data_IF_139762238447
#
_entry.id   IF_139762238447
#
_cell.length_a   1.000
_cell.length_b   1.000
_cell.length_c   1.000
_cell.angle_alpha   90.00
_cell.angle_beta   90.00
_cell.angle_gamma   90.00
#
_symmetry.space_group_name_H-M   'P 1'
#
loop_
_entity.id
_entity.type
_entity.pdbx_description
1 polymer ?
#
# COMPACT_ATOMS: atom_id res chain seq x y z
N UNK A 1 4.76 6.78 5.54
CA UNK A 1 5.96 6.50 5.95
C UNK A 1 7.32 6.85 6.06
N UNK A 2 7.46 8.23 4.45
CA UNK A 2 8.35 8.44 3.83
C UNK A 2 8.03 10.20 4.42
N UNK A 3 7.16 10.78 4.95
CA UNK A 3 7.29 11.93 5.05
C UNK A 3 6.32 12.52 6.21
N UNK A 4 6.79 11.58 7.10
CA UNK A 4 6.20 12.39 8.57
C UNK A 4 6.68 13.21 8.56
N UNK A 5 6.18 14.69 8.51
CA UNK A 5 6.76 16.13 9.53
C UNK A 5 6.73 15.88 10.83
N UNK A 6 7.55 15.77 11.68
CA UNK A 6 7.24 16.18 12.85
C UNK A 6 6.66 17.10 12.82
N UNK A 7 5.80 17.54 14.40
CA UNK A 7 5.08 18.80 15.04
C UNK A 7 5.83 19.79 14.76
N UNK A 8 7.55 20.13 15.08
CA UNK A 8 8.30 21.17 14.51
C UNK A 8 8.16 21.36 13.30
N UNK A 9 8.27 20.67 12.07
CA UNK A 9 8.13 20.78 10.89
C UNK A 9 9.74 20.43 10.21
N UNK A 10 10.15 18.93 11.11
CA UNK A 10 11.13 18.78 10.36
C UNK A 10 10.76 17.17 9.78
N UNK A 11 11.52 17.54 7.95
CA UNK A 11 11.17 16.29 7.42
C UNK A 11 11.93 15.08 8.26
N UNK A 12 10.89 14.21 8.50
CA UNK A 12 11.56 13.06 8.25
C UNK A 12 11.95 12.27 7.37
N UNK A 13 13.88 11.50 7.59
CA UNK A 13 14.56 10.80 6.68
C UNK A 13 13.91 9.70 6.76
N UNK A 14 12.78 9.23 6.04
CA UNK A 14 12.07 7.94 5.78
C UNK A 14 12.59 6.75 6.53
N UNK A 15 11.86 5.06 6.03
CA UNK A 15 12.48 4.22 6.51
C UNK A 15 13.49 3.99 5.33
N UNK A 16 14.56 3.57 5.55
CA UNK A 16 15.63 3.17 4.72
C UNK A 16 16.43 2.10 4.64
N UNK A 17 15.40 0.80 5.64
CA UNK A 17 15.90 -0.03 5.76
C UNK A 17 14.95 -1.43 6.00
N UNK A 18 15.31 -2.54 5.76
CA UNK A 18 14.11 -3.53 5.62
C UNK A 18 13.58 -3.32 7.49
N UNK A 19 14.69 -3.70 8.20
CA UNK A 19 14.57 -3.43 9.57
C UNK A 19 13.99 -2.17 10.00
N UNK A 20 14.16 -1.20 9.64
CA UNK A 20 13.44 0.22 10.21
C UNK A 20 12.05 -0.05 9.51
N UNK A 21 11.65 -1.09 8.56
CA UNK A 21 10.70 -1.27 8.09
C UNK A 21 9.54 -2.11 9.59
N UNK A 22 10.56 -3.17 9.70
CA UNK A 22 9.99 -3.67 10.69
C UNK A 22 9.67 -3.30 12.32
N UNK A 23 10.76 -2.50 12.37
CA UNK A 23 10.16 -1.62 13.85
C UNK A 23 9.18 -1.08 13.61
N UNK A 24 9.31 -0.05 12.55
CA UNK A 24 7.86 0.62 12.55
C UNK A 24 6.46 -0.24 12.26
N UNK A 25 6.60 -1.51 12.01
CA UNK A 25 5.32 -2.46 11.92
C UNK A 25 5.17 -2.97 13.28
N UNK A 26 6.27 -2.98 13.95
CA UNK A 26 6.19 -3.51 15.06
C UNK A 26 5.39 -2.49 16.11
N UNK A 27 5.65 -0.89 15.74
CA UNK A 27 5.52 0.01 16.41
C UNK A 27 3.82 0.12 16.13
N UNK A 28 3.80 0.44 14.92
CA UNK A 28 2.10 0.60 14.76
C UNK A 28 1.40 -0.85 15.04
N UNK A 29 1.71 -2.26 15.46
CA UNK A 29 1.10 -2.81 15.87
C UNK A 29 0.51 -3.09 16.83
N UNK A 30 1.88 -2.29 17.54
CA UNK A 30 1.10 -2.41 18.92
C UNK A 30 0.00 -1.46 19.47
N UNK A 31 -0.25 -0.32 18.32
CA UNK A 31 -1.92 0.39 18.32
C UNK A 31 -2.95 -0.32 18.28
N UNK A 32 -3.14 -1.59 17.42
CA UNK A 32 -3.97 -2.53 17.34
C UNK A 32 -4.80 -3.11 18.24
N UNK A 33 -5.93 -2.59 18.38
CA UNK A 33 -7.16 -3.38 19.58
C UNK A 33 -7.19 -4.73 19.17
N UNK A 34 -7.43 -4.85 18.09
CA UNK A 34 -7.94 -6.55 17.74
C UNK A 34 -5.68 -7.41 17.21
N UNK A 35 -5.89 -8.23 18.07
CA UNK A 35 -4.69 -9.38 17.60
C UNK A 35 -4.84 -10.08 16.24
N UNK A 36 -6.47 -9.73 15.54
CA UNK A 36 -6.14 -10.67 13.78
C UNK A 36 -6.50 -9.49 12.79
N UNK A 37 -6.29 -8.11 13.80
CA UNK A 37 -6.97 -6.94 12.51
C UNK A 37 -5.42 -6.58 11.69
N UNK A 38 -5.95 -7.01 10.31
CA UNK A 38 -4.56 -6.67 9.64
C UNK A 38 -3.60 -5.83 9.55
N UNK A 39 -2.34 -5.78 9.25
CA UNK A 39 -1.58 -4.98 9.55
C UNK A 39 -1.36 -4.34 8.48
N UNK A 40 -1.05 -2.75 7.71
CA UNK A 40 -1.43 -2.70 6.05
C UNK A 40 -0.49 -1.16 6.42
N UNK A 41 1.11 -1.63 5.37
CA UNK A 41 1.72 -0.60 5.30
C UNK A 41 1.60 -0.21 3.55
N UNK A 42 1.99 1.07 3.47
CA UNK A 42 2.29 1.37 1.86
C UNK A 42 3.54 2.20 1.63
N UNK A 43 3.20 2.73 0.17
CA UNK A 43 4.39 3.48 0.47
C UNK A 43 5.94 3.03 0.25
N UNK A 44 6.33 1.91 0.01
CA UNK A 44 7.71 1.00 0.06
C UNK A 44 8.14 1.01 -1.32
N UNK A 45 8.99 1.98 -1.04
CA UNK A 45 10.46 2.02 -2.37
C UNK A 45 11.33 1.54 -1.77
N UNK A 46 11.91 -0.07 -2.86
CA UNK A 46 12.73 -0.70 -2.43
C UNK A 46 14.69 0.01 -3.12
N UNK A 47 14.44 1.30 -3.70
CA UNK A 47 15.44 1.59 -4.26
C UNK A 47 16.28 1.97 -2.90
N UNK A 48 15.87 2.30 -1.93
CA UNK A 48 16.25 2.94 -0.59
C UNK A 48 16.79 1.75 -0.04
N UNK A 49 16.57 0.57 -0.28
CA UNK A 49 17.03 -0.46 0.22
C UNK A 49 18.63 -1.19 -0.07
N UNK A 50 18.81 -0.83 -1.39
CA UNK A 50 20.29 -1.49 -1.72
C UNK A 50 20.26 -2.67 -2.62
N UNK A 51 19.32 -2.72 -3.07
CA UNK A 51 18.63 -4.30 -4.11
C UNK A 51 18.21 -5.36 -2.95
N UNK A 52 18.26 -5.26 -1.81
CA UNK A 52 17.44 -6.20 -1.10
C UNK A 52 16.33 -6.05 -1.39
N UNK A 53 15.51 -7.16 -1.46
CA UNK A 53 13.81 -7.64 -1.45
C UNK A 53 13.36 -7.87 -0.31
N UNK A 54 12.13 -7.07 0.33
CA UNK A 54 11.83 -7.60 1.09
C UNK A 54 10.53 -8.48 0.96
N UNK A 55 10.74 -10.33 2.27
CA UNK A 55 10.67 -11.25 1.84
C UNK A 55 9.41 -11.22 2.89
N UNK A 56 8.46 -12.68 2.86
CA UNK A 56 7.49 -12.69 4.02
C UNK A 56 7.88 -13.14 5.91
N UNK A 57 9.53 -13.85 5.39
CA UNK A 57 10.38 -13.71 6.47
C UNK A 57 10.45 -12.36 7.32
N UNK A 58 11.09 -11.17 6.87
CA UNK A 58 11.12 -10.27 7.46
C UNK A 58 9.78 -9.80 7.87
N UNK A 59 8.28 -10.10 7.50
CA UNK A 59 7.43 -9.49 7.83
C UNK A 59 6.91 -10.12 9.07
N UNK A 60 7.12 -11.55 8.80
CA UNK A 60 7.10 -12.58 10.26
C UNK A 60 7.70 -11.93 11.55
N UNK A 61 8.76 -11.26 11.49
CA UNK A 61 9.45 -10.79 12.69
C UNK A 61 8.18 -9.98 13.18
N UNK A 62 7.51 -9.76 12.45
CA UNK A 62 6.58 -8.15 13.31
C UNK A 62 5.40 -9.68 13.98
N UNK A 63 4.76 -10.36 12.55
CA UNK A 63 4.02 -11.47 13.30
C UNK A 63 3.74 -12.87 12.67
N UNK A 64 3.17 -13.39 13.39
CA UNK A 64 2.70 -14.16 12.28
C UNK A 64 1.78 -15.46 12.70
N UNK A 65 0.55 -14.28 13.06
CA UNK A 65 -0.26 -14.70 13.63
C UNK A 65 -1.44 -13.76 13.12
N UNK A 66 -1.07 -12.27 12.95
CA UNK A 66 -1.66 -11.28 11.96
C UNK A 66 -1.34 -11.30 10.63
N UNK A 67 -2.57 -11.22 9.57
CA UNK A 67 -2.14 -10.94 8.22
C UNK A 67 -1.32 -9.90 8.13
N UNK A 68 -0.23 -9.38 7.27
CA UNK A 68 0.94 -7.94 7.08
C UNK A 68 0.91 -7.88 5.62
N UNK A 69 0.90 -6.83 4.86
CA UNK A 69 1.03 -6.43 3.81
C UNK A 69 1.47 -4.99 3.77
N UNK A 70 2.25 -4.89 3.07
CA UNK A 70 3.24 -3.51 2.41
C UNK A 70 3.49 -3.32 1.05
N UNK A 71 2.79 -2.48 0.86
CA UNK A 71 2.26 -1.81 -1.15
C UNK A 71 3.64 -1.27 -0.76
N UNK A 72 4.09 -1.53 -2.15
CA UNK A 72 4.76 -0.81 -2.56
C UNK A 72 4.42 0.81 -2.76
N UNK A 73 5.47 2.06 -3.71
CA UNK A 73 4.54 3.27 -3.92
C UNK A 73 4.32 3.34 -5.04
N UNK A 74 5.00 1.93 -5.95
CA UNK A 74 4.41 1.83 -7.37
C UNK A 74 3.10 1.37 -7.81
N UNK A 75 2.45 0.77 -6.58
CA UNK A 75 1.35 -0.09 -6.22
C UNK A 75 0.88 -1.34 -7.41
N UNK A 76 2.63 -1.56 -8.25
CA UNK A 76 2.34 -2.73 -8.94
C UNK A 76 2.79 -4.05 -7.85
N UNK A 77 3.66 -4.16 -6.50
CA UNK A 77 4.33 -4.84 -5.68
C UNK A 77 3.65 -4.87 -4.69
N UNK A 78 3.32 -6.07 -4.17
CA UNK A 78 2.90 -6.05 -2.50
C UNK A 78 3.53 -6.90 -1.95
N UNK A 79 4.06 -6.74 -0.41
CA UNK A 79 4.62 -8.13 -0.28
C UNK A 79 4.09 -7.97 1.04
N UNK A 80 3.98 -9.10 1.30
CA UNK A 80 3.00 -10.25 2.28
C UNK A 80 3.75 -11.41 3.24
N UNK A 81 3.04 -11.37 4.47
CA UNK A 81 3.92 -12.20 5.54
C UNK A 81 3.32 -14.04 4.79
N UNK A 82 3.48 -14.59 6.20
CA UNK A 82 3.05 -16.19 5.71
C UNK A 82 2.21 -16.14 6.45
N UNK A 83 1.27 -15.51 7.27
CA UNK A 83 -0.18 -15.47 7.35
C UNK A 83 -0.82 -15.33 6.46
N UNK A 84 -0.91 -14.08 5.73
CA UNK A 84 -1.21 -13.37 5.04
C UNK A 84 -1.21 -14.47 3.46
N UNK A 85 -0.68 -14.92 3.52
CA UNK A 85 -0.19 -16.18 2.32
C UNK A 85 -1.38 -17.38 2.93
N UNK A 86 -0.75 -18.07 4.12
CA UNK A 86 -1.82 -19.42 4.52
C UNK A 86 -3.42 -18.59 4.24
N UNK A 87 -3.69 -17.24 4.63
CA UNK A 87 -5.01 -17.27 4.46
C UNK A 87 -5.74 -17.10 3.07
N UNK A 88 -5.02 -17.00 2.32
CA UNK A 88 -5.12 -16.58 0.64
C UNK A 88 -4.85 -18.18 -0.03
N UNK A 89 -4.32 -18.96 0.78
CA UNK A 89 -4.14 -20.85 0.04
C UNK A 89 -3.03 -20.88 -0.59
N UNK A 90 -2.13 -19.35 -0.50
CA UNK A 90 -0.81 -19.78 -1.24
C UNK A 90 0.78 -20.11 -0.92
N UNK A 91 0.40 -20.48 0.56
CA UNK A 91 1.64 -20.85 0.98
C UNK A 91 1.76 -22.25 1.16
N UNK A 92 1.89 -22.61 0.04
CA UNK A 92 2.00 -23.94 -0.96
C UNK A 92 3.41 -24.58 -1.85
N UNK A 93 4.24 -25.21 -2.28
CA UNK A 93 5.11 -25.38 -2.73
C UNK A 93 3.85 -25.52 -4.55
N UNK A 94 4.96 -25.73 -5.21
CA UNK A 94 4.46 -25.50 -6.64
C UNK A 94 3.30 -24.60 -7.61
N UNK A 95 3.52 -23.26 -6.85
CA UNK A 95 2.94 -22.39 -7.53
C UNK A 95 3.33 -21.82 -8.79
N UNK A 96 2.50 -22.55 -10.05
CA UNK A 96 3.27 -21.35 -11.36
C UNK A 96 2.60 -20.41 -11.57
N UNK A 97 2.80 -19.22 -10.90
CA UNK A 97 2.52 -17.71 -11.02
C UNK A 97 3.58 -16.74 -11.50
N UNK A 98 4.12 -16.73 -12.52
CA UNK A 98 5.37 -15.42 -12.56
C UNK A 98 5.15 -14.06 -11.80
N UNK A 99 3.96 -13.67 -11.13
CA UNK A 99 3.50 -12.88 -10.33
C UNK A 99 4.06 -12.86 -8.87
N UNK A 100 4.54 -14.48 -8.56
CA UNK A 100 4.96 -15.04 -7.14
C UNK A 100 6.05 -15.30 -7.22
N UNK A 101 7.00 -15.35 -6.82
CA UNK A 101 8.49 -15.32 -6.48
C UNK A 101 8.49 -16.68 -5.43
N UNK A 102 9.15 -17.48 -6.37
CA UNK A 102 9.51 -18.62 -4.88
C UNK A 102 11.05 -18.63 -4.42
N UNK A 103 11.04 -19.24 -3.30
CA UNK A 103 12.53 -18.93 -2.23
C UNK A 103 12.67 -19.96 -2.08
N UNK A 104 14.14 -20.70 -1.90
CA UNK A 104 14.81 -21.84 -1.91
C UNK A 104 14.31 -22.74 -1.26
N UNK A 105 13.62 -22.73 -0.13
CA UNK A 105 12.57 -23.51 -0.24
C UNK A 105 11.18 -23.81 -0.68
N UNK A 106 11.07 -23.38 -1.75
CA UNK A 106 9.85 -23.80 -2.97
C UNK A 106 8.59 -23.27 -2.93
N UNK A 107 9.16 -22.18 -1.81
CA UNK A 107 7.24 -21.78 -1.30
C UNK A 107 7.27 -19.96 -1.37
N UNK A 108 6.20 -19.33 -1.51
CA UNK A 108 6.38 -18.15 -1.89
C UNK A 108 6.86 -17.42 -1.04
N UNK A 109 7.94 -16.23 -1.99
CA UNK A 109 8.74 -15.32 -0.81
C UNK A 109 7.71 -14.61 -0.14
N UNK A 110 7.27 -14.42 -0.36
CA UNK A 110 5.78 -13.27 0.13
C UNK A 110 5.83 -11.71 -0.72
N UNK A 111 6.59 -11.73 -1.82
CA UNK A 111 6.31 -10.82 -2.87
C UNK A 111 5.16 -11.13 -3.88
N UNK A 112 4.47 -10.00 -4.20
CA UNK A 112 3.49 -10.14 -5.00
C UNK A 112 3.70 -9.29 -5.74
N UNK A 113 3.98 -10.11 -7.22
CA UNK A 113 4.02 -8.58 -8.73
C UNK A 113 2.65 -8.85 -9.39
N UNK A 114 2.19 -7.67 -9.70
CA UNK A 114 1.25 -7.18 -10.79
C UNK A 114 -0.35 -7.63 -10.01
N UNK A 115 -1.61 -7.05 -10.31
CA UNK A 115 -2.78 -7.25 -9.66
C UNK A 115 -3.27 -9.17 -9.62
N UNK A 116 -2.98 -9.71 -10.83
CA UNK A 116 -3.17 -10.83 -10.62
C UNK A 116 -2.70 -11.64 -9.52
N UNK A 117 -1.60 -11.68 -9.31
CA UNK A 117 -0.47 -11.82 -7.96
C UNK A 117 -1.52 -11.61 -6.45
N UNK A 118 -1.87 -10.27 -6.43
CA UNK A 118 -2.28 -9.16 -5.25
C UNK A 118 -3.49 -9.63 -5.37
N UNK A 119 -4.15 -9.77 -6.09
CA UNK A 119 -5.96 -9.91 -5.93
C UNK A 119 -6.05 -10.89 -4.56
N UNK A 120 -5.72 -12.28 -4.75
CA UNK A 120 -6.23 -13.23 -3.65
C UNK A 120 -5.64 -12.95 -2.12
N UNK A 121 -4.38 -12.18 -2.13
CA UNK A 121 -4.27 -11.56 -0.69
C UNK A 121 -4.59 -9.77 -0.20
N UNK A 122 -4.46 -9.20 -1.22
CA UNK A 122 -5.38 -8.05 -0.84
C UNK A 122 -6.05 -7.48 0.60
N UNK A 123 -7.55 -8.45 0.02
CA UNK A 123 -8.30 -8.29 0.98
C UNK A 123 -8.20 -8.90 2.66
N UNK A 124 -7.33 -9.74 2.82
CA UNK A 124 -6.82 -10.26 3.94
C UNK A 124 -5.36 -9.51 4.45
N UNK A 125 -5.05 -8.87 3.57
CA UNK A 125 -4.13 -7.47 4.23
C UNK A 125 -4.80 -6.03 4.39
N UNK A 126 -6.14 -6.18 4.30
CA UNK A 126 -6.90 -4.90 4.62
C UNK A 126 -6.71 -3.49 3.26
N UNK A 127 -6.20 -3.94 2.16
CA UNK A 127 -6.22 -3.62 0.79
C UNK A 127 -7.51 -4.10 0.13
N UNK A 128 -8.55 -4.35 0.48
CA UNK A 128 -10.02 -4.25 -0.30
C UNK A 128 -10.23 -3.40 -1.65
N UNK A 129 -11.48 -3.72 -2.01
CA UNK A 129 -11.85 -2.64 -2.96
C UNK A 129 -12.18 -1.36 -2.52
N UNK A 130 -12.74 -1.00 -1.27
CA UNK A 130 -13.24 0.06 -0.75
C UNK A 130 -12.06 1.28 0.11
N UNK A 131 -10.73 0.74 0.25
CA UNK A 131 -9.61 1.37 0.34
C UNK A 131 -8.82 2.02 -0.79
N UNK A 132 -8.84 0.93 -2.02
CA UNK A 132 -8.63 1.19 -3.05
C UNK A 132 -9.56 2.20 -4.28
N UNK A 133 -10.69 2.34 -3.71
CA UNK A 133 -11.62 3.22 -4.40
C UNK A 133 -11.41 5.26 -4.02
N UNK A 134 -10.61 5.27 -2.85
CA UNK A 134 -10.52 6.99 -2.14
C UNK A 134 -11.80 6.88 -1.65
N UNK A 135 -11.85 8.60 -1.63
CA UNK A 135 -12.91 8.67 -1.10
C UNK A 135 -13.15 10.26 -0.94
N UNK A 136 -14.26 11.14 -0.81
CA UNK A 136 -14.18 12.92 -1.38
C UNK A 136 -12.98 13.51 -0.40
N UNK A 137 -12.84 13.34 0.64
CA UNK A 137 -11.73 13.79 1.47
C UNK A 137 -10.41 13.03 1.45
N UNK A 138 -9.93 12.42 0.54
CA UNK A 138 -8.97 11.91 -0.15
C UNK A 138 -8.74 12.77 -1.08
N UNK A 139 -9.69 12.89 -2.20
CA UNK A 139 -9.67 13.71 -3.48
C UNK A 139 -9.31 15.37 -3.00
N UNK A 140 -9.72 16.08 -2.10
CA UNK A 140 -9.61 17.40 -1.43
C UNK A 140 -8.31 16.89 -1.05
N UNK A 141 -7.55 16.47 0.29
CA UNK A 141 -6.14 16.77 0.42
C UNK A 141 -5.48 16.11 -0.72
N UNK A 142 -5.25 15.66 -1.83
CA UNK A 142 -4.94 15.31 -3.21
C UNK A 142 -5.04 16.93 -3.82
N UNK A 143 -6.02 18.00 -3.76
CA UNK A 143 -6.49 18.79 -4.90
C UNK A 143 -5.34 19.77 -3.69
N UNK A 144 -5.70 19.66 -2.20
CA UNK A 144 -4.64 20.56 -1.61
C UNK A 144 -2.99 20.59 -1.75
N UNK A 145 -2.63 19.42 -1.66
CA UNK A 145 -1.26 19.00 -1.86
C UNK A 145 -1.17 19.67 -3.46
N UNK A 146 -1.53 19.24 -4.44
CA UNK A 146 -1.56 20.12 -6.17
C UNK A 146 -1.15 21.49 -5.76
N UNK A 147 -2.01 22.55 -5.24
CA UNK A 147 -1.78 23.34 -4.89
C UNK A 147 -0.60 23.57 -4.16
N UNK A 148 -0.23 23.39 -3.26
CA UNK A 148 1.02 23.16 -2.23
C UNK A 148 2.39 23.58 -3.02
N UNK A 149 2.37 22.72 -4.26
CA UNK A 149 3.23 22.20 -5.05
C UNK A 149 3.39 22.98 -6.78
N UNK A 150 2.24 23.96 -6.87
CA UNK A 150 1.88 24.55 -7.71
C UNK A 150 1.22 23.74 -8.76
N UNK A 151 0.85 22.53 -8.65
CA UNK A 151 -0.33 21.71 -9.64
C UNK A 151 -1.26 22.79 -9.70
N UNK A 152 -1.72 22.83 -11.15
CA UNK A 152 -3.34 23.36 -11.08
C UNK A 152 -4.15 22.18 -11.98
N UNK A 153 -3.50 21.62 -12.94
CA UNK A 153 -4.07 19.89 -13.55
C UNK A 153 -3.66 18.73 -13.45
N UNK A 154 -4.36 18.13 -12.73
CA UNK A 154 -4.13 16.74 -12.21
C UNK A 154 -4.70 15.59 -13.38
N UNK A 155 -3.74 14.80 -14.29
CA UNK A 155 -4.23 13.80 -14.89
C UNK A 155 -4.38 12.31 -14.84
N UNK A 156 -5.78 11.62 -14.51
CA UNK A 156 -5.32 10.72 -14.07
C UNK A 156 -5.51 9.11 -15.03
N UNK A 157 -4.24 8.60 -16.07
CA UNK A 157 -4.24 7.80 -17.10
C UNK A 157 -4.56 6.36 -16.68
N UNK A 158 -5.30 6.34 -16.07
CA UNK A 158 -5.28 4.37 -15.51
C UNK A 158 -6.62 4.53 -15.16
N UNK A 159 -7.43 5.71 -14.56
CA UNK A 159 -9.25 5.15 -13.96
C UNK A 159 -10.13 4.86 -14.60
N UNK A 160 -10.17 3.45 -13.79
CA UNK A 160 -11.44 3.06 -14.43
C UNK A 160 -12.78 3.79 -13.46
N UNK A 161 -13.64 4.62 -13.68
CA UNK A 161 -14.45 5.50 -13.36
C UNK A 161 -15.65 4.53 -13.32
N UNK A 162 -15.49 4.06 -12.06
CA UNK A 162 -17.15 3.49 -11.59
C UNK A 162 -18.15 4.56 -11.69
N UNK A 163 -19.38 4.58 -11.68
CA UNK A 163 -20.32 5.55 -11.76
C UNK A 163 -20.68 6.48 -10.59
N UNK A 164 -20.49 5.45 -9.27
CA UNK A 164 -20.08 6.30 -7.80
C UNK A 164 -18.82 7.39 -7.82
N UNK A 165 -17.76 6.61 -8.19
CA UNK A 165 -16.36 7.64 -8.13
C UNK A 165 -16.76 8.54 -8.88
N UNK A 166 -17.72 8.71 -10.52
CA UNK A 166 -17.50 10.09 -11.12
C UNK A 166 -18.50 10.66 -10.13
N UNK A 167 -19.48 10.25 -9.85
CA UNK A 167 -20.64 10.65 -8.91
C UNK A 167 -19.82 12.01 -8.10
N UNK A 168 -19.15 10.88 -6.97
CA UNK A 168 -17.98 11.70 -6.26
C UNK A 168 -17.25 12.68 -6.97
N UNK A 169 -16.41 12.65 -7.18
CA UNK A 169 -15.64 13.20 -8.00
C UNK A 169 -16.23 14.95 -9.12
N UNK A 170 -17.34 14.60 -9.16
CA UNK A 170 -18.38 15.54 -9.82
C UNK A 170 -18.52 16.57 -8.61
N UNK A 171 -19.49 15.80 -7.71
CA UNK A 171 -19.67 16.97 -6.40
C UNK A 171 -18.85 17.53 -6.05
N UNK A 172 -16.98 16.74 -5.61
CA UNK A 172 -15.98 17.48 -4.82
C UNK A 172 -15.67 18.54 -5.95
N UNK A 173 -15.72 18.55 -7.17
CA UNK A 173 -14.50 19.19 -8.20
C UNK A 173 -15.81 20.25 -8.59
N UNK A 174 -17.16 20.64 -8.91
CA UNK A 174 -18.21 21.69 -8.66
C UNK A 174 -18.25 22.20 -7.47
N UNK A 175 -16.98 22.00 -6.13
CA UNK A 175 -17.47 22.99 -4.76
C UNK A 175 -16.20 23.92 -5.92
N UNK A 176 -16.80 25.18 -5.65
CA UNK A 176 -15.82 26.22 -6.00
C UNK A 176 -14.72 26.89 -5.21
N UNK A 177 -14.47 25.99 -4.27
CA UNK A 177 -13.61 26.04 -3.18
C UNK A 177 -12.84 24.98 -3.54
N UNK A 178 -12.95 23.80 -4.33
CA UNK A 178 -11.96 23.03 -4.80
C UNK A 178 -10.99 23.23 -5.94
N UNK A 179 -9.25 23.76 -5.46
CA UNK A 179 -8.31 24.37 -5.88
C UNK A 179 -7.91 23.52 -7.22
N UNK A 180 -7.91 22.65 -7.75
CA UNK A 180 -7.25 22.50 -8.49
C UNK A 180 -8.23 21.64 -9.92
N UNK A 181 -7.87 21.68 -10.89
CA UNK A 181 -8.68 20.90 -11.85
C UNK A 181 -8.17 19.06 -11.88
N UNK A 182 -9.44 18.36 -12.08
CA UNK A 182 -8.55 16.84 -12.48
C UNK A 182 -9.41 16.32 -13.60
N UNK A 183 -8.82 16.00 -13.87
CA UNK A 183 -9.08 15.22 -15.34
C UNK A 183 -8.61 13.75 -15.69
N UNK A 184 -9.66 13.09 -15.68
CA UNK A 184 -9.57 11.47 -15.67
C UNK A 184 -10.02 11.24 -17.06
N UNK A 185 -9.11 10.13 -17.77
CA UNK A 185 -8.71 9.66 -18.80
C UNK A 185 -9.08 7.93 -18.81
#
# INVERSE_FOLDING_TARGET
>A
WFDRMDPNGKVWTGVRSIDAVVDRLLEEQGKLDAPDAPLTGWALDPIYFGNRRMTRHDLDRVSRDRPIGVMHASFHILNVNSKALELAGLLRPGLNNPGVPLGDDGLPTGEMKGPEAMAPVAGHVGLGRSVMAGDEKGLRDFARLCVRTGVTTATDLANQLQPDTLDMMLRATNDSNFPARIVPL
#
